data_IF_787786541093
#
_entry.id   IF_787786541093
#
_cell.length_a   1.000
_cell.length_b   1.000
_cell.length_c   1.000
_cell.angle_alpha   90.00
_cell.angle_beta   90.00
_cell.angle_gamma   90.00
#
_symmetry.space_group_name_H-M   'P 1'
#
loop_
_entity.id
_entity.type
_entity.pdbx_description
1 polymer ?
#
# COMPACT_ATOMS: atom_id res chain seq x y z
N UNK A 1 59.59 11.19 54.49
CA UNK A 1 58.27 11.31 55.02
C UNK A 1 57.16 11.81 54.90
N UNK A 2 55.87 11.68 54.92
CA UNK A 2 54.24 12.89 54.48
C UNK A 2 54.76 12.27 52.85
N UNK A 3 53.51 11.79 52.58
CA UNK A 3 52.76 11.47 51.74
C UNK A 3 51.46 12.37 52.06
N UNK A 4 51.35 13.46 50.59
CA UNK A 4 50.01 14.14 50.40
C UNK A 4 49.48 13.92 49.40
N UNK A 5 47.95 13.37 48.99
CA UNK A 5 47.56 13.05 47.72
C UNK A 5 46.88 14.52 47.31
N UNK A 6 47.23 14.93 46.15
CA UNK A 6 46.21 15.78 45.62
C UNK A 6 45.71 15.31 44.08
N UNK A 7 44.09 14.86 44.05
CA UNK A 7 43.62 15.25 43.34
C UNK A 7 43.10 16.12 42.01
N UNK A 8 43.65 15.40 40.64
CA UNK A 8 43.13 16.83 39.57
C UNK A 8 42.48 15.99 38.93
N UNK A 9 41.09 16.75 38.97
CA UNK A 9 39.83 16.25 38.20
C UNK A 9 40.13 16.76 36.89
N UNK A 10 39.39 15.77 35.69
CA UNK A 10 39.60 15.91 34.30
C UNK A 10 38.40 15.78 33.63
N UNK A 11 37.86 17.16 33.19
CA UNK A 11 36.34 17.44 33.17
C UNK A 11 36.71 16.79 31.63
N UNK A 12 36.37 15.42 31.28
CA UNK A 12 36.03 15.05 29.93
C UNK A 12 34.94 15.87 28.94
N UNK A 13 34.67 16.57 28.33
CA UNK A 13 33.63 17.47 27.53
C UNK A 13 33.12 16.31 26.75
N UNK A 14 31.47 15.95 27.15
CA UNK A 14 31.10 14.93 26.16
C UNK A 14 30.41 16.30 24.77
N UNK A 15 31.18 15.99 24.00
CA UNK A 15 30.50 17.09 23.11
C UNK A 15 29.06 15.71 22.18
N UNK A 16 27.97 16.52 22.77
CA UNK A 16 26.65 15.64 22.02
C UNK A 16 26.50 16.40 20.65
N UNK A 17 27.19 15.80 19.47
CA UNK A 17 26.99 15.95 18.49
C UNK A 17 25.66 15.61 18.27
N UNK A 18 24.55 16.84 18.26
CA UNK A 18 23.02 16.63 17.81
C UNK A 18 23.19 16.53 16.11
N UNK A 19 23.11 15.24 15.67
CA UNK A 19 23.00 14.46 14.34
C UNK A 19 21.03 15.00 13.74
N UNK A 20 20.97 16.08 13.76
CA UNK A 20 19.65 16.64 13.08
C UNK A 20 19.24 15.78 11.78
N UNK A 21 18.76 14.64 12.02
CA UNK A 21 17.75 14.31 10.52
C UNK A 21 16.77 15.02 10.17
N UNK A 22 17.12 15.78 9.09
CA UNK A 22 16.06 16.28 8.61
C UNK A 22 15.62 14.93 7.98
N UNK A 23 14.15 14.66 8.33
CA UNK A 23 13.09 13.97 7.68
C UNK A 23 12.58 14.33 6.25
N UNK A 24 13.53 14.17 5.06
CA UNK A 24 12.38 14.60 3.82
C UNK A 24 11.40 13.98 3.88
N UNK A 25 10.17 14.69 4.27
CA UNK A 25 8.82 13.80 4.01
C UNK A 25 8.73 13.96 2.35
N UNK A 26 8.94 12.98 1.36
CA UNK A 26 8.18 13.13 0.03
C UNK A 26 7.02 13.31 0.59
N UNK A 27 6.22 14.41 -0.75
CA UNK A 27 5.12 14.77 -0.36
C UNK A 27 4.71 13.74 -1.23
N UNK A 28 3.27 13.29 -1.22
CA UNK A 28 2.95 12.42 -2.07
C UNK A 28 2.12 12.90 -3.80
N UNK A 29 3.15 12.65 -4.45
CA UNK A 29 2.76 13.33 -6.26
C UNK A 29 1.57 12.63 -6.77
N UNK A 30 0.92 14.29 -6.87
CA UNK A 30 -0.20 14.15 -7.01
C UNK A 30 -0.42 13.65 -8.85
N UNK A 31 -0.56 12.68 -8.96
CA UNK A 31 -0.71 11.65 -10.61
C UNK A 31 -2.06 12.37 -11.27
N UNK A 32 -1.22 12.82 -12.44
CA UNK A 32 -2.23 13.43 -13.29
C UNK A 32 -3.10 12.00 -13.61
N UNK A 33 -4.72 12.79 -14.35
CA UNK A 33 -5.46 11.75 -15.06
C UNK A 33 -5.09 11.68 -16.46
N UNK A 34 -4.11 11.84 -16.94
CA UNK A 34 -3.79 10.88 -18.03
C UNK A 34 -2.90 10.16 -17.75
N UNK A 35 -2.17 10.19 -16.43
CA UNK A 35 -1.43 9.27 -16.13
C UNK A 35 -1.87 8.09 -15.05
N UNK A 36 -3.19 8.47 -14.49
CA UNK A 36 -4.13 7.80 -14.31
C UNK A 36 -4.48 6.32 -15.45
N UNK A 37 -5.00 7.23 -16.77
CA UNK A 37 -5.31 6.45 -17.58
C UNK A 37 -4.31 5.50 -18.61
N UNK A 38 -3.09 6.30 -18.36
CA UNK A 38 -2.11 5.43 -18.95
C UNK A 38 -2.11 3.74 -17.84
N UNK A 39 -1.93 4.20 -16.81
CA UNK A 39 -1.59 2.87 -15.49
C UNK A 39 -3.12 2.16 -15.49
N UNK A 40 -4.03 2.96 -15.85
CA UNK A 40 -5.47 1.81 -15.80
C UNK A 40 -5.02 1.06 -16.78
N UNK A 41 -4.96 1.41 -18.05
CA UNK A 41 -4.91 0.65 -19.28
C UNK A 41 -3.31 -0.29 -19.55
N UNK A 42 -1.83 0.16 -19.11
CA UNK A 42 -1.21 -0.61 -18.60
C UNK A 42 -1.25 -1.78 -17.72
N UNK A 43 -1.94 -1.89 -16.50
CA UNK A 43 -2.71 -2.72 -15.60
C UNK A 43 -3.47 -3.25 -15.71
N UNK A 44 -4.29 -3.39 -16.30
CA UNK A 44 -5.02 -3.86 -17.16
C UNK A 44 -4.81 -5.05 -18.29
N UNK A 45 -3.95 -4.30 -18.93
CA UNK A 45 -3.17 -5.34 -20.17
C UNK A 45 -2.30 -6.70 -19.38
N UNK A 46 -1.90 -6.15 -18.16
CA UNK A 46 -0.64 -6.97 -17.30
C UNK A 46 -1.60 -7.89 -16.68
N UNK A 47 -2.95 -7.41 -16.10
CA UNK A 47 -3.89 -8.45 -15.60
C UNK A 47 -4.21 -9.67 -16.69
N UNK A 48 -4.04 -9.77 -18.07
CA UNK A 48 -3.89 -10.73 -18.89
C UNK A 48 -3.05 -11.85 -19.26
N UNK A 49 -1.82 -10.99 -18.51
CA UNK A 49 -0.80 -11.98 -18.94
C UNK A 49 -0.90 -13.27 -17.85
N UNK A 50 -0.26 -14.46 -18.08
CA UNK A 50 -0.09 -15.46 -17.12
C UNK A 50 0.94 -15.25 -16.80
N UNK A 51 1.06 -15.54 -15.41
CA UNK A 51 2.58 -15.88 -14.81
C UNK A 51 2.88 -16.73 -14.13
N UNK A 52 3.87 -16.92 -13.56
CA UNK A 52 4.05 -17.98 -12.92
C UNK A 52 3.28 -18.70 -12.22
N UNK A 53 2.92 -18.20 -11.01
CA UNK A 53 1.54 -18.47 -10.44
C UNK A 53 0.44 -18.16 -10.66
N UNK A 54 -0.08 -18.44 -11.88
CA UNK A 54 -1.33 -18.90 -12.74
C UNK A 54 -1.26 -19.85 -12.89
N UNK A 55 -0.56 -20.97 -13.13
CA UNK A 55 -0.35 -22.21 -13.06
C UNK A 55 0.76 -22.81 -12.89
N UNK A 56 0.87 -24.22 -13.16
CA UNK A 56 2.71 -25.35 -12.69
C UNK A 56 3.42 -24.88 -13.63
N UNK A 57 2.85 -24.62 -15.15
CA UNK A 57 3.88 -24.72 -16.20
C UNK A 57 3.74 -23.60 -16.88
N UNK A 58 3.87 -21.90 -16.29
CA UNK A 58 3.86 -20.98 -16.30
C UNK A 58 5.56 -20.50 -16.36
N UNK A 59 5.89 -19.92 -17.47
CA UNK A 59 7.17 -19.18 -17.01
C UNK A 59 7.39 -18.36 -16.32
N UNK A 60 8.30 -17.81 -15.47
CA UNK A 60 8.40 -16.28 -14.92
C UNK A 60 8.48 -15.24 -15.63
N UNK A 61 7.31 -14.25 -15.23
CA UNK A 61 7.61 -13.16 -15.92
C UNK A 61 7.95 -11.91 -15.12
N UNK A 62 8.80 -10.94 -15.62
CA UNK A 62 9.30 -10.43 -14.64
C UNK A 62 8.55 -8.56 -13.95
N UNK A 63 7.27 -8.80 -15.44
CA UNK A 63 6.97 -7.62 -15.19
C UNK A 63 5.09 -8.35 -14.09
N UNK A 64 4.87 -9.41 -14.65
CA UNK A 64 3.61 -9.62 -13.54
C UNK A 64 4.06 -10.40 -12.33
N UNK A 65 5.07 -10.85 -12.46
CA UNK A 65 5.72 -11.61 -11.04
C UNK A 65 6.58 -11.08 -9.69
N UNK A 66 7.27 -10.29 -10.38
CA UNK A 66 8.36 -9.73 -9.64
C UNK A 66 7.89 -9.18 -8.69
N UNK A 67 8.49 -8.89 -7.36
CA UNK A 67 8.14 -7.98 -6.43
C UNK A 67 8.68 -6.42 -6.90
N UNK A 68 8.15 -5.20 -7.11
CA UNK A 68 8.28 -4.61 -7.69
C UNK A 68 8.13 -4.29 -9.20
N UNK A 69 7.94 -5.33 -9.85
CA UNK A 69 7.61 -6.08 -11.47
C UNK A 69 6.38 -4.22 -11.41
N UNK A 70 6.41 -4.30 -13.00
CA UNK A 70 5.10 -3.18 -13.15
C UNK A 70 3.99 -3.37 -13.23
N UNK A 71 3.50 -4.82 -12.64
CA UNK A 71 2.12 -4.83 -12.53
C UNK A 71 2.23 -4.23 -10.71
N UNK A 72 2.90 -5.02 -10.00
CA UNK A 72 3.03 -4.19 -8.66
C UNK A 72 3.04 -2.77 -8.69
N UNK A 73 4.13 -2.04 -9.46
CA UNK A 73 4.06 -0.85 -9.10
C UNK A 73 2.83 -0.21 -9.69
N UNK A 74 2.18 -0.83 -10.82
CA UNK A 74 0.98 -0.16 -11.27
C UNK A 74 -0.25 -0.08 -10.52
N UNK A 75 0.21 -1.38 -10.10
CA UNK A 75 -1.17 -1.15 -9.15
C UNK A 75 -1.23 -0.60 -8.02
N UNK A 76 0.14 -0.67 -7.06
CA UNK A 76 0.36 0.07 -5.63
C UNK A 76 0.09 1.65 -6.64
N UNK A 77 0.26 2.30 -7.69
CA UNK A 77 0.63 3.59 -7.82
C UNK A 77 -1.20 4.09 -8.00
N UNK A 78 -2.23 3.09 -8.84
CA UNK A 78 -3.63 2.95 -8.96
C UNK A 78 -4.02 2.98 -7.16
N UNK A 79 -3.86 2.27 -6.49
CA UNK A 79 -4.32 2.20 -5.14
C UNK A 79 -4.21 3.37 -4.48
N UNK A 80 -2.50 3.71 -4.17
CA UNK A 80 -2.53 5.21 -3.63
C UNK A 80 -3.60 6.80 -4.42
N UNK A 81 -3.82 6.24 -5.76
CA UNK A 81 -4.10 7.25 -6.19
C UNK A 81 -5.86 7.08 -6.14
N UNK A 82 -6.83 6.37 -6.29
CA UNK A 82 -7.42 5.89 -5.70
C UNK A 82 -8.13 5.25 -4.29
N UNK A 83 -7.26 5.37 -3.30
CA UNK A 83 -7.54 4.98 -1.92
C UNK A 83 -8.38 6.47 -1.05
N UNK A 84 -9.00 7.33 -1.65
CA UNK A 84 -8.72 8.42 -1.13
C UNK A 84 -10.86 8.52 -0.59
N UNK A 85 -10.49 8.93 0.16
CA UNK A 85 -12.05 8.79 0.93
C UNK A 85 -12.94 9.87 0.13
N UNK A 86 -14.09 9.36 -0.40
CA UNK A 86 -14.97 9.94 -1.54
C UNK A 86 -14.83 9.10 -3.09
N UNK A 87 -13.74 8.55 -3.14
CA UNK A 87 -13.57 7.80 -4.67
C UNK A 87 -14.82 7.33 -4.82
N UNK A 88 -15.67 7.53 -5.98
CA UNK A 88 -16.40 6.68 -6.43
C UNK A 88 -16.05 5.05 -6.68
N UNK A 89 -16.51 4.09 -6.28
CA UNK A 89 -16.27 2.81 -6.48
C UNK A 89 -16.37 2.28 -7.67
N UNK A 90 -17.17 2.93 -8.49
CA UNK A 90 -17.41 2.78 -9.87
C UNK A 90 -16.33 3.24 -10.50
N UNK A 91 -15.71 4.37 -10.28
CA UNK A 91 -14.19 4.64 -10.49
C UNK A 91 -12.95 3.80 -10.46
N UNK A 92 -13.29 3.37 -9.42
CA UNK A 92 -12.32 1.96 -8.55
C UNK A 92 -12.18 0.58 -9.76
N UNK A 93 -13.78 0.35 -9.63
CA UNK A 93 -13.95 -0.62 -10.67
C UNK A 93 -13.64 -0.27 -12.29
N UNK A 94 -14.03 0.51 -12.71
CA UNK A 94 -13.45 1.27 -14.22
C UNK A 94 -12.20 1.29 -14.51
N UNK A 95 -11.46 1.82 -13.47
CA UNK A 95 -9.84 2.42 -13.38
C UNK A 95 -9.10 0.68 -13.31
N UNK A 96 -9.69 0.19 -12.58
CA UNK A 96 -8.57 -1.36 -12.20
C UNK A 96 -9.21 -2.94 -12.22
N UNK A 97 -10.50 -2.51 -13.32
CA UNK A 97 -10.87 -4.13 -13.73
C UNK A 97 -11.95 -4.65 -12.89
N UNK A 98 -12.72 -5.42 -12.79
CA UNK A 98 -13.63 -5.67 -11.70
C UNK A 98 -13.08 -6.91 -10.43
N UNK A 99 -13.19 -6.33 -9.16
CA UNK A 99 -12.46 -7.00 -8.42
C UNK A 99 -12.71 -8.27 -8.75
N UNK A 100 -11.09 -8.82 -7.85
CA UNK A 100 -11.00 -10.29 -7.46
C UNK A 100 -11.61 -10.74 -6.32
N UNK A 101 -11.92 -12.19 -6.05
CA UNK A 101 -12.14 -12.83 -4.97
C UNK A 101 -11.54 -12.59 -3.66
N UNK A 102 -11.71 -12.08 -2.85
CA UNK A 102 -11.66 -12.40 -1.54
C UNK A 102 -11.76 -13.72 -1.04
N UNK A 103 -10.31 -13.84 -0.01
CA UNK A 103 -10.68 -15.43 0.26
C UNK A 103 -11.35 -15.36 1.90
N UNK A 104 -12.01 -16.02 2.72
CA UNK A 104 -12.67 -16.30 3.36
C UNK A 104 -12.45 -15.79 4.77
N UNK A 105 -11.26 -16.59 4.98
CA UNK A 105 -9.86 -15.71 6.05
C UNK A 105 -9.82 -14.48 6.02
N UNK A 106 -9.24 -13.89 4.56
CA UNK A 106 -8.96 -12.27 4.69
C UNK A 106 -10.57 -11.63 4.63
N UNK A 107 -11.22 -11.81 4.31
CA UNK A 107 -12.99 -10.90 4.49
C UNK A 107 -13.33 -11.06 5.76
N UNK A 108 -13.36 -12.70 6.77
CA UNK A 108 -13.40 -12.07 8.27
C UNK A 108 -12.35 -11.29 8.58
N UNK A 109 -11.22 -10.98 8.38
CA UNK A 109 -10.31 -10.07 9.09
C UNK A 109 -10.83 -8.36 8.67
N UNK A 110 -11.04 -8.37 7.52
CA UNK A 110 -10.84 -7.32 6.89
C UNK A 110 -12.49 -6.60 7.61
N UNK A 111 -13.67 -7.95 7.97
CA UNK A 111 -14.83 -7.62 8.23
C UNK A 111 -14.63 -6.71 10.19
N UNK A 112 -13.55 -7.51 10.46
CA UNK A 112 -13.27 -7.47 12.05
C UNK A 112 -12.79 -5.90 12.41
N UNK A 113 -12.59 -5.78 11.23
CA UNK A 113 -11.44 -4.25 10.95
C UNK A 113 -12.07 -3.11 11.09
N UNK A 114 -13.39 -3.54 10.46
CA UNK A 114 -14.49 -2.55 10.07
C UNK A 114 -14.31 -1.05 11.32
N UNK A 115 -14.57 0.29 10.90
CA UNK A 115 -14.82 1.61 11.42
C UNK A 115 -16.03 1.05 12.37
N UNK A 116 -16.63 1.30 14.03
CA UNK A 116 -18.32 1.28 14.49
C UNK A 116 -18.21 2.40 14.94
N UNK A 117 -19.38 3.15 13.37
CA UNK A 117 -19.85 3.97 13.27
C UNK A 117 -21.17 4.39 13.76
N UNK A 118 -21.52 5.66 14.04
CA UNK A 118 -22.89 5.82 14.45
C UNK A 118 -23.54 6.39 13.85
N UNK A 119 -24.66 6.78 13.07
CA UNK A 119 -25.39 5.16 12.71
C UNK A 119 -24.35 4.08 12.05
N UNK A 120 -24.55 2.68 12.73
CA UNK A 120 -23.92 1.69 11.58
C UNK A 120 -24.28 1.91 10.62
N UNK A 121 -22.80 1.73 10.01
CA UNK A 121 -22.67 1.77 8.26
C UNK A 121 -22.36 0.54 7.97
N UNK A 122 -22.98 0.17 6.49
CA UNK A 122 -22.44 -1.47 5.54
C UNK A 122 -20.73 -1.06 5.01
N UNK A 123 -20.06 -2.36 4.80
CA UNK A 123 -18.94 -2.09 4.51
C UNK A 123 -19.12 -3.26 3.04
N UNK A 124 -18.33 -2.98 1.87
CA UNK A 124 -18.17 -3.66 1.30
C UNK A 124 -16.56 -4.16 0.64
N UNK A 125 -16.22 -4.68 -0.07
CA UNK A 125 -14.29 -4.58 -0.11
C UNK A 125 -14.40 -4.99 -1.77
N UNK A 126 -13.67 -4.15 -2.22
CA UNK A 126 -13.05 -4.42 -3.74
C UNK A 126 -11.24 -4.99 -3.43
N UNK A 127 -11.12 -6.37 -4.01
CA UNK A 127 -9.75 -6.83 -4.16
C UNK A 127 -9.21 -6.70 -5.21
N UNK A 128 -7.71 -6.35 -5.07
CA UNK A 128 -6.93 -6.66 -6.55
C UNK A 128 -5.82 -7.43 -6.18
N UNK A 129 -5.57 -8.68 -7.26
CA UNK A 129 -4.77 -9.50 -6.50
C UNK A 129 -3.25 -9.60 -7.55
N UNK A 130 -1.94 -9.90 -6.73
CA UNK A 130 -0.96 -10.08 -7.44
C UNK A 130 -0.23 -11.34 -7.06
N UNK A 131 0.34 -12.03 -8.22
CA UNK A 131 1.32 -13.43 -7.74
C UNK A 131 0.36 -14.36 -7.41
N UNK A 132 -0.94 -14.47 -8.05
CA UNK A 132 -1.91 -16.03 -7.77
C UNK A 132 -1.99 -15.77 -6.02
N UNK A 133 -2.59 -15.00 -5.51
CA UNK A 133 -3.30 -14.48 -4.13
C UNK A 133 -2.37 -14.58 -3.01
N UNK A 134 -1.06 -14.60 -3.68
CA UNK A 134 0.29 -14.45 -2.54
C UNK A 134 -0.17 -13.36 -2.14
N UNK A 135 -0.15 -11.99 -3.31
CA UNK A 135 -0.24 -10.58 -2.13
C UNK A 135 -1.60 -9.45 -2.75
N UNK A 136 -1.91 -9.19 -2.22
CA UNK A 136 -3.77 -8.72 -2.85
C UNK A 136 -3.49 -6.96 -2.24
N UNK A 137 -4.27 -5.81 -2.49
CA UNK A 137 -5.02 -4.97 -2.20
C UNK A 137 -5.76 -4.89 -2.31
N UNK A 138 -6.48 -3.70 -1.00
CA UNK A 138 -8.26 -3.82 -1.27
C UNK A 138 -8.27 -2.22 -1.07
N UNK A 139 -10.05 -1.76 -1.26
CA UNK A 139 -10.52 -0.88 -0.80
C UNK A 139 -11.87 -1.27 0.26
N UNK A 140 -11.75 -0.44 1.26
CA UNK A 140 -13.56 -0.46 2.11
C UNK A 140 -14.36 0.49 0.86
N UNK A 141 -15.35 -0.27 0.88
CA UNK A 141 -16.43 1.00 0.29
C UNK A 141 -17.56 0.72 1.05
N UNK A 142 -17.76 2.04 1.64
CA UNK A 142 -19.27 2.35 2.04
C UNK A 142 -20.49 2.30 1.31
N UNK A 143 -21.35 0.97 1.67
CA UNK A 143 -22.38 0.73 0.68
C UNK A 143 -23.34 1.47 0.77
N UNK A 144 -23.86 2.69 1.76
CA UNK A 144 -24.68 3.81 1.80
C UNK A 144 -24.41 5.05 0.80
N UNK A 145 -23.04 5.26 0.39
CA UNK A 145 -22.61 6.21 -0.29
C UNK A 145 -21.87 5.45 -1.13
N UNK A 146 -21.33 4.42 -1.57
CA UNK A 146 -21.29 3.42 -2.37
C UNK A 146 -19.52 4.21 -3.17
N UNK A 147 -19.38 4.57 -1.72
CA UNK A 147 -17.38 5.71 -2.16
C UNK A 147 -16.36 4.67 -1.07
N UNK A 148 -15.22 4.50 -1.48
CA UNK A 148 -14.43 4.34 -1.04
C UNK A 148 -14.10 5.29 0.50
N UNK A 149 -13.77 4.42 1.51
CA UNK A 149 -13.33 5.30 2.99
C UNK A 149 -11.84 4.81 3.21
N UNK A 150 -11.44 3.79 3.06
CA UNK A 150 -10.00 3.52 3.12
C UNK A 150 -9.48 2.59 1.41
#
# INVERSE_FOLDING_TARGET
MVIRRSTATVLMGLAIAFLTFVSVSAAPVAVADNDIKTLSKGFKDLRQVEGFWDGDDEEYNEDVDAPEGKKHRDMQTLHNALSKPGTAASLVKDTMRPSDDIPDDILKQLKASEPKTTPPTNYSYLSYQWRGNHDFLWFRIDLDTNEVVE
#
